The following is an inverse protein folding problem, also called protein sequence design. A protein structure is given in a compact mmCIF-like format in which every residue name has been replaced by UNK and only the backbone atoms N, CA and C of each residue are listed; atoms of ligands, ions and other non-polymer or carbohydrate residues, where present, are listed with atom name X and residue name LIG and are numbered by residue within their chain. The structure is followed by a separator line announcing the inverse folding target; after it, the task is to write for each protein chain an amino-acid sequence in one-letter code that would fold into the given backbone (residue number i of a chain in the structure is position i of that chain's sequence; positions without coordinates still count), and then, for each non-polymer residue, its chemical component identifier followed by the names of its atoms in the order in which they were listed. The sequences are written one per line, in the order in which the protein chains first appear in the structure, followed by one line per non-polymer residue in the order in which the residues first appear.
data_IF_231139962970
#
_entry.id   IF_231139962970
#
_cell.length_a   1.000
_cell.length_b   1.000
_cell.length_c   1.000
_cell.angle_alpha   90.00
_cell.angle_beta   90.00
_cell.angle_gamma   90.00
#
_symmetry.space_group_name_H-M   'P 1'
#
loop_
_entity.id
_entity.type
_entity.pdbx_description
1 polymer ?
#
# COMPACT_ATOMS: atom_id res chain seq x y z
N UNK A 1 55.70 -31.81 -2.84
CA UNK A 1 54.74 -31.41 -4.25
C UNK A 1 53.59 -31.02 -3.94
N UNK A 2 52.78 -30.21 -3.35
CA UNK A 2 51.45 -30.09 -2.11
C UNK A 2 50.57 -29.75 -3.32
N UNK A 3 49.86 -30.68 -3.89
CA UNK A 3 48.58 -29.94 -4.69
C UNK A 3 47.64 -28.69 -4.12
N UNK A 4 47.31 -27.94 -4.58
CA UNK A 4 46.32 -27.14 -4.08
C UNK A 4 45.10 -27.47 -4.84
N UNK A 5 43.66 -27.83 -4.16
CA UNK A 5 42.80 -27.78 -4.49
C UNK A 5 41.87 -26.21 -4.46
N UNK A 6 41.80 -26.17 -5.70
CA UNK A 6 40.48 -25.03 -5.37
C UNK A 6 39.22 -25.71 -5.78
N UNK A 7 38.50 -24.99 -4.75
CA UNK A 7 37.10 -25.51 -4.73
C UNK A 7 36.25 -24.46 -5.09
N UNK A 8 35.94 -24.55 -6.03
CA UNK A 8 34.50 -23.22 -6.70
C UNK A 8 33.32 -23.56 -5.97
N UNK A 9 33.04 -22.63 -5.12
CA UNK A 9 31.77 -22.17 -4.68
C UNK A 9 31.04 -21.69 -5.42
N UNK A 10 29.98 -22.81 -6.06
CA UNK A 10 28.92 -21.85 -7.16
C UNK A 10 28.02 -21.25 -6.93
N UNK A 11 27.93 -19.94 -6.26
CA UNK A 11 26.97 -19.45 -5.86
C UNK A 11 25.36 -19.59 -6.44
N UNK A 12 24.24 -20.16 -5.66
CA UNK A 12 23.13 -20.26 -6.43
C UNK A 12 22.49 -18.75 -6.67
N UNK A 13 22.63 -18.06 -6.75
CA UNK A 13 21.70 -16.69 -7.60
C UNK A 13 20.30 -16.91 -7.43
N UNK A 14 20.00 -17.11 -6.44
CA UNK A 14 18.16 -17.55 -6.69
C UNK A 14 17.74 -15.83 -7.46
N UNK A 15 17.59 -16.29 -8.70
CA UNK A 15 16.41 -15.02 -9.34
C UNK A 15 15.43 -14.78 -9.15
N UNK A 16 14.62 -14.26 -8.01
CA UNK A 16 13.29 -13.59 -7.62
C UNK A 16 13.10 -12.88 -8.85
N UNK A 17 11.36 -14.25 -10.02
CA UNK A 17 10.81 -13.56 -10.40
C UNK A 17 10.65 -12.11 -10.11
N UNK A 18 10.59 -11.33 -10.82
CA UNK A 18 9.59 -9.99 -10.56
C UNK A 18 8.42 -9.97 -10.45
N UNK A 19 7.49 -10.58 -9.25
CA UNK A 19 5.87 -9.94 -9.41
C UNK A 19 5.71 -8.94 -9.97
N UNK A 20 4.28 -9.01 -10.96
CA UNK A 20 3.83 -7.96 -10.91
C UNK A 20 2.29 -7.68 -10.43
N UNK A 21 1.84 -7.12 -10.41
CA UNK A 21 0.36 -5.89 -9.82
C UNK A 21 -0.40 -7.22 -10.37
N UNK A 22 -1.59 -7.05 -9.18
CA UNK A 22 -2.89 -7.85 -10.43
C UNK A 22 -3.28 -7.19 -11.48
N UNK A 23 -3.52 -7.73 -12.77
CA UNK A 23 -4.07 -6.55 -13.42
C UNK A 23 -5.47 -5.88 -13.04
N UNK A 24 -6.29 -6.72 -12.52
CA UNK A 24 -7.81 -6.45 -11.93
C UNK A 24 -7.56 -5.63 -11.20
N UNK A 25 -6.35 -5.43 -10.50
CA UNK A 25 -6.52 -3.94 -9.29
C UNK A 25 -6.20 -2.93 -9.66
N UNK A 26 -5.59 -2.86 -11.28
CA UNK A 26 -5.24 -1.15 -11.61
C UNK A 26 -6.60 -0.45 -12.14
N UNK A 27 -7.22 0.79 -11.14
CA UNK A 27 -7.36 1.53 -11.87
C UNK A 27 -7.19 2.47 -12.99
N UNK A 28 -8.29 2.32 -13.98
CA UNK A 28 -8.23 2.69 -15.24
C UNK A 28 -8.51 4.37 -15.59
N UNK A 29 -9.45 3.85 -14.52
CA UNK A 29 -10.68 5.47 -14.58
C UNK A 29 -11.42 5.84 -13.01
N UNK A 30 -11.81 6.82 -13.13
CA UNK A 30 -12.40 6.65 -11.48
C UNK A 30 -13.90 7.74 -11.90
N UNK A 31 -14.74 7.09 -11.28
CA UNK A 31 -16.20 7.54 -11.42
C UNK A 31 -16.43 9.10 -10.69
N UNK A 32 -16.56 10.12 -11.53
CA UNK A 32 -16.92 11.52 -11.13
C UNK A 32 -15.64 12.69 -11.46
N UNK A 33 -14.97 11.68 -11.92
CA UNK A 33 -13.65 12.64 -11.58
C UNK A 33 -13.77 13.69 -12.99
N UNK A 34 -13.86 14.66 -12.49
CA UNK A 34 -14.18 16.03 -13.39
C UNK A 34 -13.22 17.30 -13.06
N UNK A 35 -12.21 16.85 -13.08
CA UNK A 35 -10.99 18.14 -13.82
C UNK A 35 -10.45 18.39 -15.00
N UNK A 36 -10.22 19.63 -15.37
CA UNK A 36 -9.76 19.65 -16.60
C UNK A 36 -8.26 18.90 -16.62
N UNK A 37 -7.17 18.64 -15.98
CA UNK A 37 -5.88 17.81 -15.86
C UNK A 37 -6.52 16.67 -15.96
N UNK A 38 -5.68 15.19 -16.56
CA UNK A 38 -6.35 14.19 -16.77
C UNK A 38 -5.65 13.35 -15.63
N UNK A 39 -5.82 12.49 -15.01
CA UNK A 39 -4.81 11.73 -14.15
C UNK A 39 -3.83 11.04 -14.46
N UNK A 40 -2.42 11.26 -14.70
CA UNK A 40 -1.44 11.42 -15.36
C UNK A 40 -0.51 10.22 -14.43
N UNK A 41 -0.85 9.58 -13.06
CA UNK A 41 -0.16 8.43 -12.51
C UNK A 41 -0.75 7.00 -12.37
N UNK A 42 -0.10 6.41 -12.38
CA UNK A 42 -1.15 5.26 -12.12
C UNK A 42 -1.29 4.84 -10.78
N UNK A 43 -2.66 3.52 -10.41
CA UNK A 43 -3.24 3.60 -9.13
C UNK A 43 -3.88 2.32 -9.13
N UNK A 44 -3.79 1.62 -8.11
CA UNK A 44 -4.31 0.21 -7.94
C UNK A 44 -4.88 -0.09 -6.82
N UNK A 45 -6.13 -0.27 -7.06
CA UNK A 45 -6.80 -0.82 -5.54
C UNK A 45 -7.59 -2.29 -5.57
N UNK A 46 -7.08 -2.70 -4.32
CA UNK A 46 -7.52 -4.30 -4.16
C UNK A 46 -7.77 -4.90 -3.03
N UNK A 47 -7.65 -5.91 -2.84
CA UNK A 47 -7.49 -6.82 -1.19
C UNK A 47 -6.25 -7.95 -1.27
N UNK A 48 -5.50 -7.53 -0.32
CA UNK A 48 -4.40 -8.79 -0.50
C UNK A 48 -4.85 -9.37 0.45
N UNK A 49 -4.87 -11.03 0.20
CA UNK A 49 -5.10 -11.97 1.53
C UNK A 49 -3.58 -12.17 1.73
N UNK A 50 -3.78 -12.60 3.08
CA UNK A 50 -2.82 -12.75 4.38
C UNK A 50 -3.06 -14.10 4.23
N UNK A 51 -1.99 -14.87 3.77
CA UNK A 51 -2.03 -16.80 4.45
C UNK A 51 -1.82 -17.04 5.80
N UNK A 52 -1.32 -15.93 6.83
CA UNK A 52 -0.78 -16.35 8.25
C UNK A 52 -2.11 -15.85 9.02
N UNK A 53 -2.85 -14.71 8.54
CA UNK A 53 -4.06 -13.92 9.57
C UNK A 53 -5.15 -15.03 8.65
N UNK A 54 -5.41 -15.33 7.84
CA UNK A 54 -6.48 -15.82 7.28
C UNK A 54 -7.33 -14.40 6.90
N UNK A 55 -7.17 -13.30 6.34
CA UNK A 55 -7.55 -12.29 6.71
C UNK A 55 -7.51 -11.51 5.09
N UNK A 56 -8.07 -10.57 4.96
CA UNK A 56 -8.08 -9.57 3.35
C UNK A 56 -7.69 -8.62 3.68
N UNK A 57 -7.11 -7.49 3.67
CA UNK A 57 -6.88 -5.92 3.75
C UNK A 57 -6.93 -5.21 2.25
N UNK A 58 -7.88 -4.43 2.09
CA UNK A 58 -7.88 -3.60 1.12
C UNK A 58 -7.25 -2.49 1.24
N UNK A 59 -6.54 -2.28 -0.01
CA UNK A 59 -5.11 -1.01 -0.21
C UNK A 59 -5.76 -0.65 -1.45
N UNK A 60 -5.26 1.02 -1.33
CA UNK A 60 -5.11 2.09 -2.43
C UNK A 60 -3.92 2.65 -2.77
N UNK A 61 -3.37 2.04 -3.85
CA UNK A 61 -1.84 2.45 -4.24
C UNK A 61 -1.54 3.84 -5.21
N UNK A 62 -1.69 4.75 -5.07
CA UNK A 62 -1.25 5.91 -5.95
C UNK A 62 0.01 5.96 -6.81
N UNK A 63 0.86 5.48 -7.44
CA UNK A 63 2.30 6.49 -7.50
C UNK A 63 2.51 7.59 -7.47
N UNK A 64 3.79 8.21 -7.70
CA UNK A 64 4.50 9.20 -7.42
C UNK A 64 4.17 9.68 -8.68
N UNK A 65 3.51 10.98 -8.77
CA UNK A 65 3.71 11.89 -9.84
C UNK A 65 4.89 12.80 -10.07
N UNK A 66 6.15 12.55 -9.68
CA UNK A 66 7.68 13.13 -9.92
C UNK A 66 8.36 11.74 -10.61
N UNK A 67 8.56 11.23 -10.05
CA UNK A 67 9.01 9.73 -10.17
C UNK A 67 9.26 8.38 -9.67
N UNK A 68 8.02 8.02 -10.11
CA UNK A 68 7.01 6.92 -9.25
C UNK A 68 8.37 5.36 -9.55
N UNK A 69 9.49 5.57 -10.54
CA UNK A 69 10.35 4.52 -10.40
C UNK A 69 11.53 4.50 -9.75
N UNK A 70 11.73 5.64 -8.89
CA UNK A 70 13.10 5.93 -7.99
C UNK A 70 12.55 6.74 -6.26
N UNK A 71 11.04 7.55 -6.33
CA UNK A 71 10.68 8.33 -4.93
C UNK A 71 10.30 6.96 -3.94
N UNK A 72 9.95 7.17 -2.74
CA UNK A 72 9.88 6.42 -1.85
C UNK A 72 8.62 5.94 -1.86
N UNK A 73 8.42 5.24 -1.12
CA UNK A 73 7.07 4.51 -0.45
C UNK A 73 6.61 4.91 0.56
N UNK A 74 5.72 5.19 0.93
CA UNK A 74 5.02 5.85 2.10
C UNK A 74 3.28 4.89 2.49
N UNK A 75 3.39 4.36 3.45
CA UNK A 75 2.28 3.84 4.27
C UNK A 75 1.81 4.80 4.53
N UNK A 76 0.41 5.01 4.73
CA UNK A 76 -0.64 6.13 5.08
C UNK A 76 -1.41 5.17 6.37
N UNK A 77 -2.00 5.43 7.25
CA UNK A 77 -2.52 4.76 7.92
C UNK A 77 -3.59 5.85 8.85
N UNK A 78 -5.12 5.77 9.09
CA UNK A 78 -5.82 6.24 9.63
C UNK A 78 -5.74 5.57 10.99
N UNK A 79 -6.41 6.42 12.32
CA UNK A 79 -6.54 5.90 12.76
C UNK A 79 -8.15 5.05 13.54
N UNK A 80 -8.34 5.99 15.03
CA UNK A 80 -9.60 5.43 15.68
C UNK A 80 -9.52 4.88 16.88
N UNK A 81 -9.39 3.63 16.99
CA UNK A 81 -9.32 2.58 16.14
C UNK A 81 -10.59 2.09 15.66
N UNK A 82 -10.27 1.79 13.86
CA UNK A 82 -11.19 0.87 12.98
C UNK A 82 -12.04 2.35 11.86
N UNK A 83 -10.83 3.69 12.03
CA UNK A 83 -11.03 4.14 10.83
C UNK A 83 -10.83 3.28 9.86
N UNK A 84 -11.29 4.05 8.24
CA UNK A 84 -10.83 3.79 7.19
C UNK A 84 -9.50 4.90 6.39
N UNK A 85 -8.26 4.15 5.84
CA UNK A 85 -7.90 5.43 5.73
C UNK A 85 -8.45 5.64 4.18
N UNK A 86 -8.88 5.74 3.67
CA UNK A 86 -9.44 6.08 2.50
C UNK A 86 -10.34 7.42 2.99
N UNK A 87 -10.28 8.23 4.30
CA UNK A 87 -10.65 8.99 4.62
C UNK A 87 -9.50 9.78 4.43
N UNK A 88 -8.13 9.57 4.96
CA UNK A 88 -6.86 10.47 4.68
C UNK A 88 -6.56 10.23 3.06
N UNK A 89 -7.31 9.55 2.29
CA UNK A 89 -7.28 9.57 0.96
C UNK A 89 -8.01 10.83 0.30
N UNK A 90 -9.58 10.95 0.57
CA UNK A 90 -10.38 11.33 -0.26
C UNK A 90 -10.28 12.92 0.61
N UNK A 91 -10.02 13.25 1.55
CA UNK A 91 -10.33 13.94 2.71
C UNK A 91 -8.92 15.09 3.55
N UNK A 92 -7.98 14.87 3.25
CA UNK A 92 -6.49 14.84 3.83
C UNK A 92 -5.40 15.17 2.63
N UNK A 93 -4.65 13.93 2.30
CA UNK A 93 -3.30 13.75 1.74
C UNK A 93 -2.91 12.89 0.38
N UNK A 94 -4.78 12.36 -0.15
CA UNK A 94 -4.14 11.94 -1.31
C UNK A 94 -4.40 12.44 -2.58
N UNK A 95 -4.32 12.08 -3.45
CA UNK A 95 -4.47 13.00 -4.84
C UNK A 95 -5.87 13.47 -5.55
N UNK A 96 -6.57 12.82 -4.43
CA UNK A 96 -8.14 13.35 -4.95
C UNK A 96 -8.83 14.15 -3.75
N UNK A 97 -10.15 15.06 -4.28
CA UNK A 97 -10.86 15.68 -3.18
C UNK A 97 -12.34 15.50 -3.69
N UNK A 98 -13.08 14.56 -2.71
CA UNK A 98 -14.78 14.53 -3.32
C UNK A 98 -15.35 16.02 -2.89
N UNK A 99 -16.32 16.61 -3.76
CA UNK A 99 -16.84 17.81 -3.67
C UNK A 99 -18.07 17.32 -3.56
N UNK A 100 -18.66 18.40 -2.40
CA UNK A 100 -20.54 18.65 -1.98
C UNK A 100 -21.34 17.89 -2.97
N UNK A 101 -20.89 18.18 -4.78
CA UNK A 101 -21.81 17.57 -6.11
C UNK A 101 -21.27 16.26 -6.14
N UNK A 102 -20.72 15.76 -5.04
CA UNK A 102 -19.79 14.26 -5.53
C UNK A 102 -19.24 14.15 -6.40
N UNK A 103 -18.66 15.49 -7.44
CA UNK A 103 -17.57 15.42 -8.44
C UNK A 103 -16.36 15.31 -7.24
N UNK A 104 -15.17 14.49 -8.45
CA UNK A 104 -13.85 14.02 -7.49
C UNK A 104 -12.79 15.05 -8.40
N UNK A 105 -11.70 15.93 -7.45
CA UNK A 105 -11.12 16.69 -8.40
C UNK A 105 -9.92 16.55 -7.80
N UNK A 106 -8.71 16.98 -8.45
CA UNK A 106 -7.42 17.20 -8.19
C UNK A 106 -7.20 17.23 -6.52
N UNK A 107 -6.37 17.09 -5.73
CA UNK A 107 -5.48 17.63 -4.87
C UNK A 107 -4.35 17.99 -5.28
N UNK A 108 -4.03 19.33 -5.13
CA UNK A 108 -2.80 20.03 -5.71
C UNK A 108 -1.70 19.98 -4.65
N UNK A 109 -2.10 19.68 -3.37
CA UNK A 109 -1.53 19.66 -2.45
C UNK A 109 -1.51 18.19 -1.96
N UNK A 110 -1.56 16.72 -2.83
CA UNK A 110 -1.59 15.48 -2.01
C UNK A 110 -0.01 14.98 -2.18
N UNK A 111 0.36 14.44 -1.26
CA UNK A 111 1.23 13.97 -0.62
C UNK A 111 2.17 13.24 -1.97
N UNK A 112 1.20 12.41 -2.80
CA UNK A 112 1.65 11.39 -4.14
C UNK A 112 2.38 12.43 -5.09
N UNK A 113 2.92 13.30 -4.74
CA UNK A 113 3.73 14.64 -5.42
C UNK A 113 5.18 14.21 -6.02
N UNK A 114 5.82 13.44 -4.47
CA UNK A 114 7.23 13.05 -4.55
C UNK A 114 7.00 11.27 -3.59
N UNK A 115 5.98 10.75 -3.69
CA UNK A 115 5.88 9.53 -3.37
C UNK A 115 4.88 8.60 -3.95
N UNK A 116 5.28 7.10 -3.59
CA UNK A 116 4.45 6.07 -3.84
C UNK A 116 3.09 6.02 -2.90
N UNK A 117 2.03 6.36 -2.60
CA UNK A 117 1.63 6.38 -1.46
C UNK A 117 0.33 5.09 -1.45
N UNK A 118 0.53 4.26 0.12
CA UNK A 118 -0.02 3.42 0.39
C UNK A 118 -1.04 3.42 0.75
N UNK A 119 -2.61 3.45 0.77
CA UNK A 119 -3.51 3.37 2.30
C UNK A 119 -3.99 2.33 2.21
N UNK A 120 -3.54 2.12 3.59
CA UNK A 120 -3.97 0.45 4.10
C UNK A 120 -5.45 0.82 4.93
N UNK A 121 -6.27 -0.09 4.36
CA UNK A 121 -7.45 0.28 5.46
C UNK A 121 -7.34 -1.24 6.81
N UNK A 122 -7.51 -1.11 7.67
CA UNK A 122 -6.67 -2.21 8.63
C UNK A 122 -7.11 -2.03 9.93
N UNK A 123 -7.73 -2.64 11.29
CA UNK A 123 -7.15 -4.18 11.00
C UNK A 123 -8.48 -4.61 10.03
N UNK A 124 -8.92 -5.70 9.62
CA UNK A 124 -9.87 -6.47 8.84
C UNK A 124 -11.06 -6.07 9.92
N UNK A 125 -11.68 -6.13 8.94
CA UNK A 125 -13.37 -5.33 9.22
C UNK A 125 -13.56 -3.67 9.65
N UNK A 126 -12.13 -3.10 9.18
CA UNK A 126 -12.78 -1.71 8.51
C UNK A 126 -12.76 -1.90 6.97
N UNK A 127 -13.57 -0.42 6.49
CA UNK A 127 -14.07 -0.50 5.41
C UNK A 127 -14.30 -1.31 4.19
N UNK A 128 -13.46 -1.92 3.26
CA UNK A 128 -13.14 -2.91 2.45
C UNK A 128 -12.68 -4.29 2.69
N UNK A 129 -11.71 -4.02 4.38
CA UNK A 129 -10.82 -5.14 4.27
C UNK A 129 -12.13 -5.80 5.10
N UNK A 130 -11.26 -7.30 5.24
CA UNK A 130 -12.66 -8.49 5.59
C UNK A 130 -11.83 -9.60 6.26
N UNK A 131 -12.19 -10.67 7.17
CA UNK A 131 -13.77 -10.49 7.62
C UNK A 131 -13.68 -9.75 8.88
N UNK A 132 -15.21 -8.97 9.17
CA UNK A 132 -15.26 -8.09 10.36
C UNK A 132 -15.19 -9.13 11.27
N UNK A 133 -14.38 -9.20 12.26
CA UNK A 133 -14.21 -10.00 13.48
C UNK A 133 -14.98 -9.52 14.72
N UNK A 134 -14.94 -10.42 16.02
CA UNK A 134 -15.39 -10.35 17.20
C UNK A 134 -14.57 -9.21 17.40
N UNK A 135 -15.45 -8.42 18.57
CA UNK A 135 -14.52 -7.27 19.39
C UNK A 135 -13.44 -7.35 19.93
N UNK A 136 -13.65 -8.66 20.64
CA UNK A 136 -12.23 -9.33 21.54
C UNK A 136 -11.66 -9.71 20.76
N UNK A 137 -11.29 -10.16 19.81
CA UNK A 137 -10.08 -10.43 19.08
C UNK A 137 -9.35 -9.33 17.83
N UNK A 138 -9.75 -7.99 18.07
CA UNK A 138 -8.88 -7.01 17.93
C UNK A 138 -8.35 -6.48 19.28
N UNK A 139 -6.83 -6.38 18.41
CA UNK A 139 -5.96 -5.76 19.96
C UNK A 139 -4.56 -5.33 19.14
N UNK A 140 -4.03 -4.37 19.21
CA UNK A 140 -2.67 -3.89 19.02
C UNK A 140 -1.70 -4.92 18.04
N UNK A 141 -1.18 -6.15 18.80
CA UNK A 141 -0.60 -6.97 18.40
C UNK A 141 -1.01 -7.74 17.11
N UNK A 142 -1.83 -8.16 17.39
CA UNK A 142 -2.16 -8.63 15.71
C UNK A 142 -2.88 -7.88 14.69
N UNK A 143 -3.01 -6.20 15.17
CA UNK A 143 -3.06 -5.68 14.51
C UNK A 143 -2.19 -5.15 13.11
N UNK A 144 -0.77 -5.01 14.36
CA UNK A 144 0.65 -4.88 13.92
C UNK A 144 0.96 -6.19 12.98
N UNK A 145 1.11 -7.44 13.94
CA UNK A 145 1.90 -8.75 12.94
C UNK A 145 0.84 -8.76 11.78
N UNK A 146 -0.37 -8.55 11.72
CA UNK A 146 -1.16 -8.34 10.24
C UNK A 146 -0.79 -7.42 8.97
N UNK A 147 -1.03 -6.16 9.70
CA UNK A 147 -0.03 -5.26 8.80
C UNK A 147 1.24 -5.21 8.32
N UNK A 148 2.32 -5.95 9.45
CA UNK A 148 3.51 -6.34 8.77
C UNK A 148 3.43 -7.61 7.83
N UNK A 149 2.40 -8.66 7.60
CA UNK A 149 2.17 -9.58 7.09
C UNK A 149 2.18 -8.77 5.56
N UNK A 150 0.84 -7.90 5.37
CA UNK A 150 0.11 -7.06 4.34
C UNK A 150 1.63 -6.77 3.57
N UNK A 151 2.09 -5.69 4.60
CA UNK A 151 3.55 -5.30 4.21
C UNK A 151 4.42 -6.01 3.06
N UNK A 152 4.77 -7.32 3.81
CA UNK A 152 5.46 -8.75 3.29
C UNK A 152 4.92 -9.02 1.61
N UNK A 153 3.30 -9.58 1.63
CA UNK A 153 2.52 -9.71 0.51
C UNK A 153 2.76 -8.72 -0.23
N UNK A 154 2.34 -7.89 0.22
CA UNK A 154 2.89 -6.16 -0.89
C UNK A 154 3.75 -5.72 -1.52
N UNK A 155 5.15 -5.98 -0.91
CA UNK A 155 6.15 -5.87 -1.50
C UNK A 155 6.62 -7.07 -2.46
N UNK A 156 6.14 -8.31 -1.94
CA UNK A 156 6.32 -9.62 -3.09
C UNK A 156 5.39 -9.16 -4.30
N UNK A 157 4.31 -8.63 -4.10
CA UNK A 157 3.21 -8.15 -5.13
C UNK A 157 3.86 -7.58 -6.22
N UNK A 158 4.02 -6.60 -5.75
CA UNK A 158 4.75 -5.34 -6.31
C UNK A 158 6.56 -5.14 -5.97
N UNK A 159 7.22 -6.34 -6.77
CA UNK A 159 8.31 -6.20 -6.60
C UNK A 159 9.26 -5.45 -6.94
N UNK A 160 8.83 -4.49 -7.69
CA UNK A 160 9.54 -3.44 -8.23
C UNK A 160 9.97 -2.39 -7.53
N UNK A 161 8.77 -1.79 -6.12
CA UNK A 161 9.19 -1.24 -5.31
C UNK A 161 10.06 -1.61 -4.03
N UNK A 162 10.78 -3.20 -4.05
CA UNK A 162 11.80 -3.47 -3.02
C UNK A 162 12.91 -2.72 -3.23
N UNK A 163 13.60 -2.90 -1.94
CA UNK A 163 14.75 -1.73 -1.77
C UNK A 163 14.80 -0.11 -2.00
N UNK A 164 13.76 0.63 -2.32
CA UNK A 164 13.12 1.67 -2.13
C UNK A 164 13.17 2.19 -0.73
N UNK A 165 13.51 3.41 -0.56
CA UNK A 165 13.19 3.84 0.98
C UNK A 165 11.44 4.00 1.03
N UNK A 166 11.52 3.44 2.17
CA UNK A 166 10.29 3.08 3.01
C UNK A 166 10.07 3.59 4.37
N UNK A 167 8.66 4.61 4.23
CA UNK A 167 8.67 5.53 5.26
C UNK A 167 6.80 4.66 5.78
N UNK A 168 6.64 4.33 7.32
CA UNK A 168 5.06 4.53 8.19
C UNK A 168 4.83 6.15 8.66
N UNK A 169 4.10 6.13 8.06
CA UNK A 169 3.04 7.44 8.33
C UNK A 169 1.67 7.32 8.85
N UNK A 170 0.87 8.15 9.41
CA UNK A 170 -0.79 7.90 10.14
C UNK A 170 -0.73 8.72 11.11
N UNK A 171 -1.74 8.70 11.21
CA UNK A 171 -2.53 9.85 12.15
C UNK A 171 -3.67 9.32 13.03
N UNK A 172 -3.84 9.57 14.62
CA UNK A 172 -4.35 9.32 15.45
C UNK A 172 -4.22 7.69 15.95
N UNK A 173 -4.92 7.06 16.48
CA UNK A 173 -4.23 5.90 17.33
C UNK A 173 -3.23 5.31 16.10
N UNK A 174 -2.96 5.50 14.91
CA UNK A 174 -1.79 5.02 14.59
C UNK A 174 -0.43 5.37 14.59
N UNK A 175 -0.91 6.36 15.30
CA UNK A 175 0.45 6.27 16.80
C UNK A 175 1.01 5.22 17.45
N UNK A 176 -0.17 4.85 18.11
CA UNK A 176 0.28 3.12 18.46
C UNK A 176 0.71 2.17 17.64
N UNK A 177 2.05 2.04 17.60
CA UNK A 177 2.84 0.98 16.94
C UNK A 177 2.77 -0.38 17.87
#
# INVERSE_FOLDING_TARGET
MLRLRVVAAVGLTAFFAASSPPEDHQIHSLPGYNDSAPINFKQYAGRLALPLAGQELFYWLVESQHDPANDPIVLWLNGGPGCSSLGGFFTELGPFVVQSDLTVKHNKYAWNRHANMVFLEAPAGVGFSRPLLHAADYNDNTTAANTHEFLRVFFDTYSTYQGRPFYIAGESYAGRC
#
